data_IF_294654603531
#
_entry.id   IF_294654603531
#
_cell.length_a   1.000
_cell.length_b   1.000
_cell.length_c   1.000
_cell.angle_alpha   90.00
_cell.angle_beta   90.00
_cell.angle_gamma   90.00
#
_symmetry.space_group_name_H-M   'P 1'
#
loop_
_entity.id
_entity.type
_entity.pdbx_description
1 polymer ?
#
# COMPACT_ATOMS: atom_id res chain seq x y z
N UNK A 1 4.03 -6.00 18.35
CA UNK A 1 4.68 -4.93 18.98
C UNK A 1 6.55 -5.23 17.82
N UNK A 2 7.01 -4.79 17.01
CA UNK A 2 8.05 -5.30 16.32
C UNK A 2 8.96 -4.62 16.82
N UNK A 3 10.25 -5.16 17.72
CA UNK A 3 11.50 -4.62 18.35
C UNK A 3 11.98 -4.21 17.02
N UNK A 4 11.95 -2.46 17.06
CA UNK A 4 12.69 -1.89 15.96
C UNK A 4 14.43 -2.27 15.67
N UNK A 5 14.48 -2.74 14.65
CA UNK A 5 16.21 -3.04 14.86
C UNK A 5 16.79 -1.50 15.16
N UNK A 6 17.93 -1.61 16.26
CA UNK A 6 18.53 -0.48 16.56
C UNK A 6 19.45 -0.48 15.13
N UNK A 7 18.46 1.05 14.51
CA UNK A 7 19.20 1.28 13.33
C UNK A 7 20.43 1.50 13.83
N UNK A 8 21.73 1.38 13.16
CA UNK A 8 23.60 1.91 13.03
C UNK A 8 22.98 3.83 13.60
N UNK A 9 23.29 4.09 14.62
CA UNK A 9 23.50 5.49 15.16
C UNK A 9 24.69 6.33 14.70
N UNK A 10 25.26 6.90 14.02
CA UNK A 10 26.41 7.80 14.04
C UNK A 10 26.07 8.85 14.74
N UNK A 11 27.15 8.65 15.68
CA UNK A 11 27.14 10.17 16.77
C UNK A 11 28.16 11.28 16.21
N UNK A 12 27.34 12.16 16.16
CA UNK A 12 28.09 13.48 15.56
C UNK A 12 27.99 14.10 16.61
N UNK A 13 29.69 14.78 16.71
CA UNK A 13 29.67 15.37 18.10
C UNK A 13 30.69 16.55 18.08
N UNK A 14 30.72 17.60 17.89
CA UNK A 14 32.00 18.72 17.94
C UNK A 14 33.51 17.83 18.39
N UNK A 15 34.59 18.63 17.68
CA UNK A 15 35.47 18.05 17.95
C UNK A 15 36.53 19.51 18.06
N UNK A 16 37.73 19.71 18.45
CA UNK A 16 38.61 20.33 18.64
C UNK A 16 38.98 21.59 17.29
N UNK A 17 39.03 20.68 16.58
CA UNK A 17 39.29 21.36 14.83
C UNK A 17 37.89 20.86 14.20
N UNK A 18 36.41 21.13 14.68
CA UNK A 18 35.66 20.69 13.81
C UNK A 18 34.72 20.08 14.32
N UNK A 19 33.93 18.68 13.40
CA UNK A 19 33.20 18.26 13.83
C UNK A 19 33.89 16.50 13.61
N UNK A 20 33.56 15.93 14.44
CA UNK A 20 33.64 13.98 14.14
C UNK A 20 32.45 13.26 14.46
N UNK A 21 32.38 12.69 13.34
CA UNK A 21 31.15 11.40 13.52
C UNK A 21 32.01 10.07 13.98
N UNK A 22 31.21 9.64 14.80
CA UNK A 22 31.73 8.09 15.37
C UNK A 22 30.67 7.29 14.97
N UNK A 23 30.90 6.00 14.36
CA UNK A 23 29.93 5.55 13.70
C UNK A 23 30.83 3.92 14.04
N UNK A 24 29.45 2.88 13.77
CA UNK A 24 30.14 1.63 13.61
C UNK A 24 32.07 1.60 12.86
N UNK A 25 31.23 1.76 11.93
CA UNK A 25 32.39 1.74 10.54
C UNK A 25 33.71 2.28 10.77
N UNK A 26 33.74 3.03 11.57
CA UNK A 26 34.59 3.88 12.08
C UNK A 26 34.67 5.45 12.21
N UNK A 27 35.63 5.87 12.53
CA UNK A 27 35.47 7.56 12.91
C UNK A 27 35.88 8.37 11.51
N UNK A 28 34.81 9.48 11.08
CA UNK A 28 34.98 10.44 10.28
C UNK A 28 35.15 12.07 10.70
N UNK A 29 36.14 12.54 10.07
CA UNK A 29 36.40 14.16 10.94
C UNK A 29 35.97 15.34 9.60
N UNK A 30 35.83 16.61 9.97
CA UNK A 30 35.82 17.66 9.13
C UNK A 30 35.33 18.55 9.81
N UNK A 31 35.86 19.99 9.07
CA UNK A 31 36.06 21.40 9.33
C UNK A 31 34.27 21.82 9.52
N UNK A 32 33.63 20.98 9.08
CA UNK A 32 31.86 21.34 9.06
C UNK A 32 31.26 19.95 8.93
N UNK A 33 29.60 20.57 9.84
CA UNK A 33 28.85 19.14 9.68
C UNK A 33 28.74 18.64 8.62
N UNK A 34 28.51 19.80 6.83
CA UNK A 34 28.03 19.35 6.28
C UNK A 34 28.94 18.23 5.18
N UNK A 35 30.26 18.68 5.52
CA UNK A 35 31.64 17.85 4.87
C UNK A 35 31.54 16.03 5.61
N UNK A 36 31.30 16.16 7.02
CA UNK A 36 31.48 15.19 7.82
C UNK A 36 29.89 13.93 7.25
N UNK A 37 29.24 14.81 7.11
CA UNK A 37 27.68 14.49 6.51
C UNK A 37 27.91 13.65 5.16
N UNK A 38 28.93 14.21 4.13
CA UNK A 38 29.22 13.31 3.06
C UNK A 38 30.29 11.89 3.55
N UNK A 39 30.83 12.35 3.93
CA UNK A 39 31.63 11.25 4.67
C UNK A 39 31.12 10.04 5.11
N UNK A 40 30.10 10.15 5.70
CA UNK A 40 29.21 9.11 6.37
C UNK A 40 27.89 8.29 5.31
N UNK A 41 28.27 6.47 5.40
CA UNK A 41 27.66 6.08 4.66
C UNK A 41 25.80 6.18 4.79
N UNK A 42 25.62 6.27 3.70
CA UNK A 42 23.63 6.56 3.26
C UNK A 42 22.73 5.71 4.20
N UNK A 43 21.50 6.11 4.53
CA UNK A 43 21.26 5.24 5.58
C UNK A 43 21.29 5.25 6.55
N UNK A 44 22.42 5.43 7.43
CA UNK A 44 22.78 5.27 8.98
C UNK A 44 21.58 6.48 9.73
N UNK A 45 21.30 6.49 11.01
CA UNK A 45 20.91 7.64 11.58
C UNK A 45 21.50 8.38 12.07
N UNK A 46 21.39 9.78 11.89
CA UNK A 46 22.55 10.79 12.61
C UNK A 46 22.12 10.97 14.07
N UNK A 47 22.81 11.18 15.10
CA UNK A 47 22.40 11.32 16.42
C UNK A 47 23.62 12.70 16.33
N UNK A 48 23.18 14.02 16.69
CA UNK A 48 24.19 15.63 17.01
C UNK A 48 23.68 15.70 18.32
N UNK A 49 25.28 16.06 18.35
CA UNK A 49 25.23 16.25 20.13
C UNK A 49 25.71 17.74 19.88
N UNK A 50 24.96 18.58 20.37
CA UNK A 50 24.76 20.04 20.17
C UNK A 50 26.68 20.16 21.10
N UNK A 51 27.50 21.32 20.24
CA UNK A 51 28.44 21.71 21.48
C UNK A 51 28.17 22.58 22.56
N UNK A 52 28.82 22.33 23.83
CA UNK A 52 28.80 23.47 24.78
C UNK A 52 28.31 24.78 24.61
N UNK A 53 29.25 25.37 23.51
CA UNK A 53 28.63 26.58 23.28
C UNK A 53 27.13 27.18 23.10
N UNK A 54 26.44 26.02 22.83
CA UNK A 54 25.13 26.61 21.97
C UNK A 54 24.13 25.75 23.43
N UNK A 55 24.65 25.90 24.77
CA UNK A 55 24.34 25.62 25.72
C UNK A 55 24.35 26.72 26.97
N UNK A 56 22.80 26.80 27.23
CA UNK A 56 22.87 28.04 28.54
C UNK A 56 22.75 26.94 29.80
N UNK A 57 23.62 26.98 31.11
CA UNK A 57 22.86 26.04 31.98
C UNK A 57 22.30 26.38 32.90
N UNK A 58 21.38 26.66 34.03
CA UNK A 58 20.32 27.49 35.07
C UNK A 58 20.79 26.37 36.21
N UNK A 59 21.40 26.80 37.50
CA UNK A 59 20.41 25.57 38.64
C UNK A 59 19.74 26.53 39.40
N UNK A 60 18.71 25.75 39.85
CA UNK A 60 17.28 25.83 40.95
C UNK A 60 17.17 25.15 41.88
N UNK A 61 16.78 25.56 42.83
CA UNK A 61 15.95 24.33 43.86
C UNK A 61 14.54 24.72 43.76
N UNK A 62 14.12 23.88 43.34
CA UNK A 62 12.10 24.06 43.13
C UNK A 62 11.72 22.71 44.42
N UNK A 63 10.63 22.62 44.73
CA UNK A 63 10.08 22.46 45.62
C UNK A 63 9.76 20.69 44.98
N UNK A 64 9.80 19.72 45.53
CA UNK A 64 9.52 18.49 45.79
C UNK A 64 8.29 18.14 44.62
N UNK A 65 8.33 17.91 43.59
CA UNK A 65 6.71 17.87 42.32
C UNK A 65 7.21 16.56 41.88
N UNK A 66 6.46 15.83 41.01
CA UNK A 66 6.31 15.11 39.62
C UNK A 66 6.99 16.11 38.57
N UNK A 67 7.57 14.93 38.11
CA UNK A 67 8.79 15.80 36.59
C UNK A 67 8.00 16.65 35.93
N UNK A 68 6.31 16.68 35.46
CA UNK A 68 6.05 17.45 34.57
C UNK A 68 5.82 18.87 35.41
N UNK A 69 5.19 18.96 36.73
CA UNK A 69 5.26 20.12 37.44
C UNK A 69 6.64 20.60 37.69
N UNK A 70 7.70 19.90 37.92
CA UNK A 70 9.47 20.74 38.06
C UNK A 70 9.47 21.07 36.67
N UNK A 71 9.25 20.45 35.68
CA UNK A 71 9.05 21.12 33.93
C UNK A 71 8.63 22.71 33.96
N UNK A 72 7.25 22.58 34.16
CA UNK A 72 6.71 23.80 34.24
C UNK A 72 7.44 25.34 35.06
N UNK A 73 7.66 24.54 36.14
CA UNK A 73 8.42 25.35 37.32
C UNK A 73 9.75 26.03 36.48
N UNK A 74 10.36 25.41 36.52
CA UNK A 74 12.11 25.42 35.44
C UNK A 74 11.88 26.32 34.59
N UNK A 75 10.84 26.34 33.71
CA UNK A 75 10.50 26.89 32.25
C UNK A 75 10.06 28.21 32.66
N UNK A 76 9.21 28.65 34.06
CA UNK A 76 8.61 30.00 34.43
C UNK A 76 10.02 30.70 35.21
N UNK A 77 10.99 29.92 35.53
CA UNK A 77 12.17 30.12 36.02
C UNK A 77 13.07 30.95 35.06
N UNK A 78 13.26 29.92 33.61
CA UNK A 78 13.79 30.03 32.80
C UNK A 78 13.57 31.21 31.77
N UNK A 79 12.06 31.40 31.90
CA UNK A 79 11.71 32.82 30.93
C UNK A 79 11.99 34.01 31.92
N UNK A 80 12.09 34.12 33.38
CA UNK A 80 12.64 35.08 33.90
C UNK A 80 14.12 35.83 33.36
N UNK A 81 14.92 34.64 33.34
CA UNK A 81 16.12 34.61 33.14
C UNK A 81 16.99 34.90 32.20
N UNK A 82 16.16 34.20 31.14
CA UNK A 82 16.78 34.05 29.95
C UNK A 82 16.18 35.26 28.93
N UNK A 83 17.08 35.74 27.90
CA UNK A 83 15.97 37.02 26.64
C UNK A 83 15.50 35.88 25.77
N UNK A 84 14.63 35.13 26.08
CA UNK A 84 14.00 34.26 24.98
C UNK A 84 12.37 33.97 25.77
N UNK A 85 11.40 33.97 24.68
CA UNK A 85 10.15 33.20 24.98
C UNK A 85 10.48 31.82 25.34
N UNK A 86 9.28 31.30 26.10
CA UNK A 86 8.86 29.70 25.71
C UNK A 86 9.26 28.98 24.84
N UNK A 87 8.69 29.57 23.61
CA UNK A 87 8.99 28.76 22.29
C UNK A 87 10.32 29.34 21.25
N UNK A 88 11.23 29.65 21.90
CA UNK A 88 12.73 30.00 21.33
C UNK A 88 13.49 29.23 21.62
N UNK A 89 13.15 28.63 22.60
CA UNK A 89 14.68 27.37 23.45
C UNK A 89 13.73 26.22 23.40
N UNK A 90 14.36 24.99 23.50
CA UNK A 90 14.16 23.70 24.47
C UNK A 90 15.29 23.74 25.61
N UNK A 91 14.44 23.17 26.69
CA UNK A 91 14.93 22.78 27.74
C UNK A 91 14.54 21.14 28.41
N UNK A 92 16.11 20.86 28.82
CA UNK A 92 15.40 19.38 29.76
C UNK A 92 15.89 19.67 31.45
N UNK A 93 15.63 18.44 32.29
CA UNK A 93 16.04 19.11 33.44
C UNK A 93 16.66 17.96 33.70
N UNK A 94 18.07 17.49 34.83
CA UNK A 94 18.92 16.99 35.38
C UNK A 94 18.64 16.99 37.22
N UNK A 95 17.98 16.58 37.87
CA UNK A 95 17.56 16.11 39.01
C UNK A 95 18.87 16.27 39.86
N UNK A 96 19.96 17.16 40.59
CA UNK A 96 20.99 16.79 41.06
C UNK A 96 21.03 16.05 42.64
N UNK A 97 19.89 16.14 43.28
CA UNK A 97 19.54 15.35 44.40
C UNK A 97 18.84 16.31 45.54
N UNK A 98 19.13 15.98 46.74
CA UNK A 98 18.17 16.57 47.56
C UNK A 98 18.52 18.19 48.43
N UNK A 99 17.76 19.54 48.40
CA UNK A 99 18.27 20.73 48.91
C UNK A 99 17.37 20.82 50.23
N UNK A 100 17.47 21.26 51.25
CA UNK A 100 17.34 22.23 52.37
C UNK A 100 15.56 22.38 52.15
N UNK A 101 15.37 23.03 51.35
CA UNK A 101 13.95 23.21 50.58
C UNK A 101 13.55 22.84 49.16
N UNK A 102 13.86 21.44 49.15
CA UNK A 102 13.74 20.77 47.52
C UNK A 102 13.96 19.95 47.28
N UNK A 103 14.63 19.80 46.00
CA UNK A 103 15.03 19.34 44.58
C UNK A 103 15.64 20.30 44.23
N UNK A 104 17.87 19.76 44.24
CA UNK A 104 17.83 20.85 43.08
C UNK A 104 18.04 20.08 42.08
N UNK A 105 18.12 21.30 40.82
CA UNK A 105 17.90 20.75 39.39
C UNK A 105 18.56 21.77 38.68
N UNK A 106 19.40 20.73 37.82
CA UNK A 106 19.90 21.93 36.48
C UNK A 106 18.86 22.26 35.66
N UNK A 107 18.97 23.00 34.62
CA UNK A 107 18.46 22.80 33.61
C UNK A 107 19.18 23.36 32.48
N UNK A 108 19.52 22.27 31.56
CA UNK A 108 20.00 22.91 30.21
C UNK A 108 19.53 23.22 29.24
N UNK A 109 19.36 24.53 28.69
CA UNK A 109 18.18 25.40 27.98
C UNK A 109 19.40 25.11 26.45
N UNK A 110 18.61 25.13 25.36
CA UNK A 110 19.45 25.30 24.23
C UNK A 110 18.40 26.60 23.16
N UNK A 111 18.90 27.22 22.83
CA UNK A 111 18.06 28.43 22.30
C UNK A 111 17.83 27.38 20.22
N UNK A 112 16.29 27.92 20.04
CA UNK A 112 16.34 27.08 19.03
C UNK A 112 16.90 27.69 17.62
N UNK A 113 17.26 28.77 17.36
CA UNK A 113 18.38 29.64 17.01
C UNK A 113 19.77 28.88 16.34
N UNK A 114 20.35 28.19 17.60
CA UNK A 114 21.51 27.59 17.65
C UNK A 114 21.18 25.88 17.39
N UNK A 115 20.14 25.59 18.06
CA UNK A 115 19.86 24.29 17.11
C UNK A 115 19.37 23.82 15.69
N UNK A 116 18.64 24.94 15.44
CA UNK A 116 18.28 25.40 14.01
C UNK A 116 19.90 25.41 13.08
N UNK A 117 20.45 26.00 13.36
CA UNK A 117 21.78 26.31 12.66
C UNK A 117 22.82 25.10 12.44
N UNK A 118 22.89 24.32 13.75
CA UNK A 118 23.75 22.75 14.00
C UNK A 118 22.86 22.15 13.52
N UNK A 119 21.93 21.82 12.90
CA UNK A 119 21.03 20.71 12.92
C UNK A 119 20.80 21.16 10.90
N UNK A 120 20.60 22.52 10.45
CA UNK A 120 20.11 22.61 9.20
C UNK A 120 20.76 22.03 7.75
N UNK A 121 22.70 21.93 8.30
CA UNK A 121 23.50 21.42 7.77
C UNK A 121 23.19 19.80 7.17
N UNK A 122 22.61 18.79 8.13
CA UNK A 122 21.79 17.51 8.00
C UNK A 122 20.45 17.97 7.29
N UNK A 123 19.80 18.74 7.28
CA UNK A 123 18.56 19.14 6.80
C UNK A 123 18.03 19.14 5.38
N UNK A 124 19.45 20.17 4.93
CA UNK A 124 19.57 20.23 3.96
C UNK A 124 19.99 19.04 2.88
N UNK A 125 20.86 18.07 3.82
CA UNK A 125 21.87 16.95 3.50
C UNK A 125 20.81 15.79 2.84
N UNK A 126 19.49 16.12 3.27
CA UNK A 126 17.98 15.44 3.65
C UNK A 126 18.37 14.37 4.57
N UNK A 127 19.16 14.33 5.58
CA UNK A 127 19.35 13.50 6.54
C UNK A 127 19.21 14.15 7.76
N UNK A 128 18.08 14.05 8.16
CA UNK A 128 17.63 14.79 9.53
C UNK A 128 18.17 14.49 10.44
N UNK A 129 18.49 15.11 11.80
CA UNK A 129 19.11 14.32 13.29
C UNK A 129 17.97 12.92 13.67
N UNK A 130 18.39 11.88 13.84
CA UNK A 130 17.65 11.14 14.49
C UNK A 130 16.91 11.84 15.77
N UNK A 131 18.08 12.05 16.43
CA UNK A 131 18.12 12.31 17.89
C UNK A 131 19.12 13.96 18.15
N UNK A 132 18.82 14.49 18.56
CA UNK A 132 19.75 15.31 19.56
C UNK A 132 19.78 15.32 20.95
N UNK A 133 20.99 15.06 21.09
CA UNK A 133 21.90 15.28 22.79
C UNK A 133 22.50 16.52 22.90
N UNK A 134 23.10 16.85 24.13
CA UNK A 134 24.09 17.94 24.44
C UNK A 134 25.67 16.83 25.16
N UNK A 135 26.60 17.70 23.88
CA UNK A 135 28.00 16.78 24.16
C UNK A 135 28.35 16.98 25.55
N UNK A 136 27.90 17.98 26.55
CA UNK A 136 28.56 17.85 27.67
C UNK A 136 28.07 17.10 28.93
N UNK A 137 26.54 17.12 28.28
CA UNK A 137 25.76 15.72 29.31
C UNK A 137 26.10 14.41 29.01
N UNK A 138 26.12 13.99 27.55
CA UNK A 138 26.71 12.74 27.32
C UNK A 138 28.08 12.50 28.03
N UNK A 139 29.18 13.54 27.76
CA UNK A 139 30.62 13.49 28.87
C UNK A 139 30.24 13.56 30.16
N UNK A 140 29.59 13.81 30.74
CA UNK A 140 29.43 13.76 32.68
C UNK A 140 28.58 12.65 32.94
N UNK A 141 27.89 11.99 32.04
CA UNK A 141 27.75 10.52 31.89
C UNK A 141 28.51 9.50 32.10
N UNK A 142 29.97 9.98 30.84
CA UNK A 142 30.95 8.78 31.15
C UNK A 142 31.73 8.34 32.27
N UNK A 143 31.10 9.30 33.38
CA UNK A 143 31.80 9.48 34.83
C UNK A 143 30.80 9.06 35.99
N UNK A 144 30.09 8.00 35.44
CA UNK A 144 28.56 7.94 36.28
C UNK A 144 29.46 6.87 37.17
N UNK A 145 30.40 6.49 37.69
CA UNK A 145 30.66 5.70 38.72
C UNK A 145 32.11 6.60 39.79
N UNK A 146 32.29 7.56 38.92
CA UNK A 146 33.51 7.96 39.42
C UNK A 146 33.28 9.21 40.70
N UNK A 147 32.18 9.49 41.21
CA UNK A 147 31.80 10.76 41.97
C UNK A 147 32.17 11.92 41.24
N UNK A 148 32.53 12.82 41.91
CA UNK A 148 33.15 13.93 41.35
C UNK A 148 34.00 14.07 40.49
N UNK A 149 34.08 14.18 39.40
CA UNK A 149 35.15 14.08 38.14
C UNK A 149 34.81 15.42 37.29
N UNK A 150 36.20 15.84 36.91
CA UNK A 150 36.44 17.21 36.10
C UNK A 150 36.74 16.39 34.64
N UNK A 151 36.19 17.42 33.98
CA UNK A 151 36.53 16.93 32.20
C UNK A 151 36.97 18.37 31.62
N UNK A 152 38.16 18.16 31.08
CA UNK A 152 38.88 19.69 30.29
C UNK A 152 39.18 18.84 28.95
N UNK A 153 38.59 19.69 27.93
CA UNK A 153 39.12 19.53 26.40
C UNK A 153 38.78 20.49 25.72
N UNK A 154 38.90 20.46 24.52
CA UNK A 154 38.78 21.66 23.66
C UNK A 154 38.00 21.40 22.35
N UNK A 155 36.93 21.98 22.73
CA UNK A 155 35.48 22.16 21.68
C UNK A 155 35.46 23.55 21.18
N UNK A 156 35.58 23.16 19.23
CA UNK A 156 35.11 24.26 18.33
C UNK A 156 36.60 25.65 18.55
N UNK A 157 37.73 25.30 18.96
CA UNK A 157 38.84 26.47 19.58
C UNK A 157 38.45 26.63 21.10
N UNK A 158 37.89 26.64 21.17
CA UNK A 158 37.43 26.81 22.58
C UNK A 158 37.81 25.49 24.10
N UNK A 159 38.49 26.12 25.03
CA UNK A 159 38.63 24.99 26.15
C UNK A 159 37.29 25.67 27.05
N UNK A 160 36.98 24.39 27.21
CA UNK A 160 35.66 23.72 27.84
C UNK A 160 35.49 23.04 29.79
N UNK A 161 35.45 23.65 30.17
CA UNK A 161 35.56 22.74 31.89
C UNK A 161 34.50 22.29 32.17
N UNK A 162 34.27 20.72 32.71
CA UNK A 162 32.66 20.55 32.82
C UNK A 162 33.05 19.20 34.17
N UNK A 163 32.15 19.83 35.13
CA UNK A 163 31.94 19.38 36.26
C UNK A 163 31.39 18.14 36.47
N UNK A 164 30.93 16.83 36.63
CA UNK A 164 30.38 15.61 36.71
C UNK A 164 29.83 15.19 38.00
N UNK A 165 28.86 15.12 38.70
CA UNK A 165 28.73 14.37 40.26
C UNK A 165 27.86 12.92 39.74
N UNK A 166 28.55 11.94 39.86
CA UNK A 166 27.64 10.18 39.64
C UNK A 166 27.03 10.60 38.73
N UNK A 167 27.76 10.94 37.16
CA UNK A 167 27.31 10.89 35.75
C UNK A 167 26.18 12.12 35.72
N UNK A 168 26.21 13.16 36.42
CA UNK A 168 25.49 14.18 36.20
C UNK A 168 26.31 15.40 35.78
N UNK A 169 25.79 16.11 34.91
CA UNK A 169 26.32 17.69 34.45
C UNK A 169 25.98 18.65 35.87
N UNK A 170 27.19 19.25 36.32
CA UNK A 170 26.65 20.10 37.62
C UNK A 170 27.49 21.24 37.41
N UNK A 171 28.02 21.63 36.42
CA UNK A 171 28.81 22.95 36.56
C UNK A 171 29.35 22.60 35.17
N UNK A 172 29.25 23.79 34.04
CA UNK A 172 30.01 24.00 32.49
C UNK A 172 30.61 24.92 32.33
N UNK A 173 31.64 24.97 32.14
CA UNK A 173 32.01 26.80 32.06
C UNK A 173 32.97 26.53 30.06
N UNK A 174 33.03 27.81 29.88
CA UNK A 174 33.75 27.99 28.42
C UNK A 174 35.04 28.99 29.13
N UNK A 175 36.02 28.29 29.65
CA UNK A 175 37.38 28.92 30.00
C UNK A 175 37.74 30.27 29.05
N UNK A 176 37.74 31.30 29.34
CA UNK A 176 38.15 32.65 28.42
C UNK A 176 39.81 32.72 28.82
N UNK A 177 40.61 32.18 27.51
CA UNK A 177 42.21 32.08 27.28
C UNK A 177 42.75 33.04 26.37
N UNK A 178 43.67 33.51 26.95
CA UNK A 178 44.71 35.11 25.63
C UNK A 178 45.57 34.48 25.16
N UNK A 179 45.76 32.61 25.06
CA UNK A 179 46.60 31.76 24.42
C UNK A 179 45.63 30.13 24.12
N UNK A 180 46.18 29.50 23.59
CA UNK A 180 46.15 28.06 22.84
C UNK A 180 45.18 27.08 24.15
N UNK A 181 46.09 27.73 25.81
CA UNK A 181 45.66 26.21 26.36
C UNK A 181 45.08 27.45 27.81
N UNK A 182 44.61 26.95 28.60
CA UNK A 182 43.81 27.34 29.87
C UNK A 182 44.87 27.21 30.60
N UNK A 183 45.34 28.59 31.11
CA UNK A 183 46.04 28.53 32.94
C UNK A 183 45.60 28.14 33.81
N UNK A 184 46.31 27.71 35.05
CA UNK A 184 46.49 27.11 36.35
C UNK A 184 45.20 27.99 36.82
N UNK A 185 45.51 29.46 36.78
CA UNK A 185 44.36 30.28 37.55
C UNK A 185 42.95 30.48 37.20
N UNK A 186 43.18 30.70 35.71
CA UNK A 186 41.60 29.61 34.76
C UNK A 186 40.59 28.85 35.42
N UNK A 187 41.26 27.80 35.46
CA UNK A 187 40.98 26.06 35.92
C UNK A 187 40.36 26.35 37.81
N UNK A 188 41.32 27.39 38.65
CA UNK A 188 41.08 27.50 39.81
C UNK A 188 40.00 28.43 39.78
N UNK A 189 39.48 29.73 39.25
CA UNK A 189 38.86 30.04 39.54
C UNK A 189 37.72 29.62 38.97
N UNK A 190 37.47 29.05 37.94
CA UNK A 190 36.49 28.60 37.12
C UNK A 190 35.94 27.31 39.02
N UNK A 191 36.57 26.89 39.53
CA UNK A 191 36.59 25.76 40.57
C UNK A 191 36.05 26.70 41.63
N UNK A 192 36.25 27.36 41.86
CA UNK A 192 35.74 28.30 43.03
C UNK A 192 34.62 28.92 42.78
N UNK A 193 34.32 29.46 41.28
CA UNK A 193 32.99 29.63 40.79
C UNK A 193 32.12 28.58 41.22
N UNK A 194 32.13 27.51 40.69
CA UNK A 194 31.49 26.15 40.98
C UNK A 194 31.61 26.06 42.77
N UNK A 195 32.57 25.77 43.48
CA UNK A 195 32.40 25.99 44.80
C UNK A 195 31.31 26.65 45.61
N UNK A 196 31.48 27.40 45.56
CA UNK A 196 30.65 29.55 45.85
C UNK A 196 29.52 28.72 45.11
N UNK A 197 28.99 28.63 44.30
CA UNK A 197 27.91 28.33 43.19
C UNK A 197 27.07 26.58 44.12
N UNK A 198 28.05 26.27 44.86
CA UNK A 198 27.42 24.86 45.82
C UNK A 198 27.23 23.90 44.14
N UNK A 199 28.11 24.06 43.45
CA UNK A 199 28.06 22.46 42.21
C UNK A 199 28.90 21.38 42.76
N UNK A 200 30.07 22.07 43.93
CA UNK A 200 30.69 20.89 44.35
C UNK A 200 30.56 19.76 45.72
N UNK A 201 29.81 18.95 45.81
CA UNK A 201 29.49 18.66 47.17
C UNK A 201 30.33 17.96 47.91
N UNK A 202 31.62 18.05 47.08
CA UNK A 202 33.21 17.29 47.92
C UNK A 202 34.20 17.33 47.21
N UNK A 203 35.35 16.87 46.98
CA UNK A 203 36.62 16.80 46.31
C UNK A 203 36.37 16.31 45.30
N UNK A 204 37.30 17.00 44.06
CA UNK A 204 37.33 15.93 43.02
C UNK A 204 37.96 14.67 43.27
N UNK A 205 37.26 13.80 42.54
CA UNK A 205 38.02 12.00 42.73
C UNK A 205 38.62 12.31 41.69
N UNK A 206 37.96 12.75 40.48
CA UNK A 206 39.38 12.38 39.10
C UNK A 206 39.40 13.85 38.12
N UNK A 207 40.41 14.00 37.33
CA UNK A 207 40.16 15.02 36.26
C UNK A 207 40.74 14.17 35.09
N UNK A 208 39.95 14.12 33.77
CA UNK A 208 40.42 13.91 32.43
C UNK A 208 40.87 15.03 31.65
N UNK A 209 41.42 14.89 30.95
CA UNK A 209 41.94 16.82 30.11
C UNK A 209 42.28 15.58 28.64
N UNK A 210 41.40 15.88 27.51
CA UNK A 210 41.54 15.48 26.16
C UNK A 210 42.99 16.08 25.43
N UNK A 211 43.41 17.28 26.18
CA UNK A 211 44.41 17.59 25.07
C UNK A 211 45.62 17.77 26.53
N UNK A 212 47.03 16.75 26.19
CA UNK A 212 47.69 16.42 26.72
C UNK A 212 48.23 17.17 27.27
N UNK A 213 49.15 18.49 26.39
CA UNK A 213 49.31 19.71 26.85
C UNK A 213 48.93 20.62 27.78
N UNK A 214 47.51 20.56 27.97
CA UNK A 214 46.85 21.28 29.12
C UNK A 214 47.06 20.06 30.80
N UNK A 215 47.84 18.86 30.70
CA UNK A 215 47.75 17.89 31.88
C UNK A 215 48.79 18.85 33.44
N UNK A 216 49.67 19.43 32.77
CA UNK A 216 50.40 20.13 33.67
C UNK A 216 49.17 21.67 34.20
N UNK A 217 48.82 22.41 33.37
CA UNK A 217 48.27 23.17 33.82
C UNK A 217 47.18 22.51 34.80
N UNK A 218 46.21 21.46 34.95
CA UNK A 218 45.40 20.48 35.44
C UNK A 218 45.86 20.51 37.07
N UNK A 219 47.36 19.51 36.92
CA UNK A 219 47.85 19.28 38.03
C UNK A 219 48.31 20.50 39.15
N UNK A 220 48.47 21.32 38.09
CA UNK A 220 49.19 23.11 38.92
C UNK A 220 47.52 23.46 39.68
N UNK A 221 46.44 23.52 39.62
CA UNK A 221 45.27 23.91 39.47
C UNK A 221 44.35 23.04 40.86
N UNK A 222 45.23 21.60 40.92
CA UNK A 222 44.68 20.31 41.76
C UNK A 222 45.47 19.67 41.87
N UNK A 223 45.96 20.50 43.02
CA UNK A 223 47.08 19.40 43.33
C UNK A 223 46.96 18.37 44.58
N UNK A 224 47.25 16.95 44.07
CA UNK A 224 46.82 15.66 44.58
C UNK A 224 45.69 14.88 43.96
N UNK A 225 45.23 15.61 42.96
CA UNK A 225 43.88 14.80 42.28
C UNK A 225 44.77 13.80 41.03
N UNK A 226 44.06 12.83 40.64
CA UNK A 226 44.55 11.79 39.97
C UNK A 226 44.28 12.69 38.70
N UNK A 227 44.92 12.70 37.61
CA UNK A 227 44.70 13.22 36.04
C UNK A 227 45.07 12.41 35.17
N UNK A 228 44.02 12.05 34.46
CA UNK A 228 43.94 11.09 33.12
C UNK A 228 44.02 12.28 32.42
N UNK A 229 45.06 11.96 31.29
CA UNK A 229 45.56 12.08 29.98
C UNK A 229 44.99 11.19 29.05
N UNK A 230 43.91 11.54 28.34
CA UNK A 230 42.78 10.81 27.88
C UNK A 230 41.67 11.59 27.37
N UNK A 231 41.59 11.03 26.14
CA UNK A 231 40.69 11.83 24.62
C UNK A 231 38.98 11.69 25.39
N UNK A 232 38.67 13.14 25.54
CA UNK A 232 37.16 12.79 26.61
C UNK A 232 35.99 12.31 25.10
N UNK A 233 35.54 11.41 25.81
CA UNK A 233 34.56 11.44 24.83
C UNK A 233 33.26 10.54 25.50
N UNK A 234 32.48 11.05 24.63
CA UNK A 234 30.93 10.87 25.39
C UNK A 234 30.15 9.62 25.23
N UNK A 235 29.44 9.26 26.27
CA UNK A 235 28.74 8.27 26.51
C UNK A 235 27.83 7.90 25.11
N UNK A 236 27.89 6.53 24.84
CA UNK A 236 27.31 5.98 23.67
C UNK A 236 25.97 5.50 23.26
N UNK A 237 25.45 5.82 24.62
CA UNK A 237 23.38 6.10 24.56
C UNK A 237 23.40 7.29 25.20
N UNK A 238 22.57 7.51 24.21
CA UNK A 238 22.75 9.67 23.91
C UNK A 238 21.00 9.50 25.19
N UNK A 239 21.45 10.44 25.86
CA UNK A 239 20.50 11.06 26.84
C UNK A 239 19.39 11.65 26.48
N UNK A 240 18.54 11.57 26.89
CA UNK A 240 17.08 12.48 26.32
C UNK A 240 16.85 13.05 24.97
N UNK A 241 15.73 13.49 24.47
CA UNK A 241 15.86 13.87 23.07
C UNK A 241 15.33 15.36 22.91
N UNK A 242 16.58 16.38 22.20
CA UNK A 242 16.44 17.80 22.00
C UNK A 242 15.31 18.07 20.63
N UNK A 243 15.22 16.85 20.42
CA UNK A 243 14.35 17.10 19.07
C UNK A 243 12.98 17.94 19.79
N UNK A 244 12.78 19.49 18.96
CA UNK A 244 12.03 20.13 19.05
C UNK A 244 10.60 19.30 18.57
N UNK A 245 9.14 19.53 18.86
CA UNK A 245 8.14 18.98 18.73
C UNK A 245 8.12 19.23 17.30
N UNK A 246 7.50 20.48 16.86
CA UNK A 246 7.48 20.62 15.78
C UNK A 246 7.98 20.02 14.44
N UNK A 247 9.90 19.34 15.17
CA UNK A 247 10.26 18.69 13.81
C UNK A 247 10.30 17.21 14.10
N UNK A 248 9.61 16.63 15.27
CA UNK A 248 9.28 15.51 15.08
C UNK A 248 7.85 15.17 14.15
N UNK A 249 6.68 16.44 14.43
CA UNK A 249 5.54 16.15 13.90
C UNK A 249 6.16 16.41 11.79
N UNK A 250 7.00 16.63 12.12
CA UNK A 250 6.90 17.18 10.40
C UNK A 250 7.71 15.48 10.04
N UNK A 251 8.75 15.09 10.62
CA UNK A 251 9.78 13.84 10.34
C UNK A 251 8.20 12.73 10.37
N UNK A 252 7.56 13.00 11.49
CA UNK A 252 6.37 11.68 11.44
C UNK A 252 5.74 12.02 9.93
N UNK A 253 5.39 13.26 9.83
CA UNK A 253 4.17 13.70 8.48
C UNK A 253 4.95 13.06 7.10
N UNK A 254 6.33 13.19 7.19
CA UNK A 254 7.17 12.74 6.05
C UNK A 254 7.48 11.54 5.95
N UNK A 255 7.41 10.42 7.21
CA UNK A 255 7.18 8.93 7.22
C UNK A 255 5.79 8.49 6.83
N UNK A 256 4.79 8.81 7.56
CA UNK A 256 3.53 9.02 7.02
C UNK A 256 3.20 9.07 5.56
N UNK A 257 3.91 10.31 4.64
CA UNK A 257 3.77 10.47 3.36
C UNK A 257 4.36 9.48 2.44
N UNK A 258 5.59 9.17 3.02
CA UNK A 258 6.68 8.31 2.73
C UNK A 258 6.17 6.63 2.24
N UNK A 259 5.11 6.14 3.55
CA UNK A 259 4.19 4.75 3.52
C UNK A 259 3.56 5.41 3.00
N UNK A 260 2.13 5.90 2.47
CA UNK A 260 1.52 6.44 1.51
C UNK A 260 2.01 6.15 0.08
N UNK A 261 2.92 7.14 0.05
CA UNK A 261 3.31 6.36 -1.70
C UNK A 261 3.80 5.53 -2.12
N UNK A 262 4.38 4.71 -1.13
CA UNK A 262 5.36 2.77 -1.15
C UNK A 262 3.96 2.59 -1.18
N UNK A 263 2.88 2.27 -0.39
CA UNK A 263 1.48 1.45 -0.50
C UNK A 263 0.92 2.12 -2.10
N UNK A 264 0.47 3.54 -2.29
CA UNK A 264 0.40 3.49 -3.71
C UNK A 264 1.43 3.04 -4.75
N UNK A 265 2.15 2.79 -4.43
CA UNK A 265 2.96 2.21 -5.52
C UNK A 265 2.67 0.72 -5.96
N UNK A 266 2.99 0.00 -4.47
CA UNK A 266 2.20 -1.45 -4.51
C UNK A 266 1.31 -1.71 -4.99
N UNK A 267 0.16 -1.01 -5.08
CA UNK A 267 -1.18 -1.47 -5.07
C UNK A 267 -1.63 -0.76 -7.06
N UNK A 268 -0.75 0.22 -7.33
CA UNK A 268 -0.43 0.49 -8.78
C UNK A 268 0.37 -0.84 -9.86
N UNK A 269 1.28 -1.35 -8.80
CA UNK A 269 1.95 -2.45 -9.72
C UNK A 269 1.16 -3.56 -9.33
N UNK A 270 0.12 -4.36 -8.44
CA UNK A 270 -0.85 -4.91 -8.33
C UNK A 270 -1.54 -4.80 -9.23
N UNK A 271 -2.21 -3.56 -9.72
CA UNK A 271 -3.21 -3.48 -10.59
C UNK A 271 -2.81 -3.29 -12.34
N UNK A 272 -1.64 -3.07 -12.45
CA UNK A 272 -1.22 -3.36 -13.84
C UNK A 272 -0.45 -4.80 -14.06
N UNK A 273 -0.24 -5.41 -13.30
CA UNK A 273 0.08 -7.20 -12.98
C UNK A 273 -1.58 -7.39 -13.43
N UNK A 274 -2.51 -7.36 -12.83
CA UNK A 274 -3.63 -7.78 -12.86
C UNK A 274 -4.47 -7.46 -14.30
N UNK A 275 -3.95 -6.28 -15.11
CA UNK A 275 -4.51 -5.92 -16.12
C UNK A 275 -3.73 -6.85 -17.14
N UNK A 276 -2.34 -6.91 -16.88
CA UNK A 276 -1.28 -7.81 -17.88
C UNK A 276 -2.23 -9.54 -17.97
N UNK A 277 -2.23 -10.05 -17.08
CA UNK A 277 -3.08 -11.35 -16.81
C UNK A 277 -4.65 -11.37 -17.17
N UNK A 278 -5.06 -10.16 -16.84
CA UNK A 278 -6.58 -10.07 -17.79
C UNK A 278 -6.41 -10.08 -19.53
N UNK A 279 -5.31 -8.92 -20.18
CA UNK A 279 -5.40 -8.60 -21.40
C UNK A 279 -4.73 -10.64 -22.04
N UNK A 280 -3.77 -10.82 -20.98
CA UNK A 280 -3.07 -12.01 -21.55
C UNK A 280 -4.42 -13.43 -21.72
N UNK A 281 -5.01 -13.67 -20.79
CA UNK A 281 -5.86 -14.36 -20.61
C UNK A 281 -6.90 -13.99 -22.08
N UNK A 282 -7.30 -13.02 -22.12
CA UNK A 282 -7.94 -12.22 -23.48
C UNK A 282 -7.24 -12.76 -24.58
N UNK A 283 -6.17 -12.59 -24.78
CA UNK A 283 -5.57 -12.66 -25.68
C UNK A 283 -5.14 -14.16 -26.03
N UNK A 284 -5.61 -15.08 -24.92
CA UNK A 284 -5.70 -16.78 -25.24
C UNK A 284 -6.95 -16.95 -25.83
N UNK A 285 -8.03 -16.29 -24.96
CA UNK A 285 -9.72 -16.79 -25.49
C UNK A 285 -9.41 -16.53 -27.11
N UNK A 286 -9.32 -15.21 -27.75
CA UNK A 286 -9.02 -14.67 -28.99
C UNK A 286 -8.29 -16.21 -29.95
N UNK A 287 -8.06 -16.75 -29.61
CA UNK A 287 -6.15 -17.70 -30.05
C UNK A 287 -7.65 -18.83 -30.06
N UNK A 288 -8.37 -18.94 -29.17
CA UNK A 288 -9.29 -20.38 -29.65
C UNK A 288 -10.25 -19.98 -30.12
N UNK A 289 -10.60 -18.73 -30.26
CA UNK A 289 -12.05 -18.45 -30.90
C UNK A 289 -11.59 -18.71 -32.07
N UNK A 290 -10.48 -17.79 -32.79
CA UNK A 290 -9.95 -17.77 -34.28
C UNK A 290 -9.39 -19.46 -34.55
N UNK A 291 -9.23 -20.55 -33.53
CA UNK A 291 -8.59 -21.57 -34.11
C UNK A 291 -10.76 -22.55 -34.70
N UNK A 292 -11.16 -22.26 -33.83
CA UNK A 292 -12.85 -22.73 -34.01
C UNK A 292 -13.22 -21.89 -35.22
N UNK A 293 -13.16 -20.48 -35.24
CA UNK A 293 -13.23 -20.22 -36.69
C UNK A 293 -12.57 -20.70 -38.08
N UNK A 294 -11.50 -21.03 -38.15
CA UNK A 294 -11.05 -22.05 -39.17
C UNK A 294 -11.55 -23.19 -38.99
N UNK A 295 -12.20 -24.10 -38.46
CA UNK A 295 -12.79 -25.36 -38.32
C UNK A 295 -14.08 -25.20 -38.65
N UNK A 296 -14.68 -24.30 -38.63
CA UNK A 296 -15.97 -23.43 -39.37
C UNK A 296 -15.54 -23.38 -40.35
N UNK A 297 -14.90 -22.32 -40.95
CA UNK A 297 -14.64 -22.21 -42.62
C UNK A 297 -13.99 -23.76 -43.21
N UNK A 298 -13.50 -24.30 -42.74
CA UNK A 298 -13.38 -25.70 -43.19
C UNK A 298 -14.66 -26.71 -43.36
N UNK A 299 -15.60 -26.93 -42.08
CA UNK A 299 -16.58 -27.60 -42.13
C UNK A 299 -17.67 -27.01 -43.22
N UNK A 300 -17.57 -25.93 -43.51
CA UNK A 300 -18.92 -24.98 -44.12
C UNK A 300 -18.65 -25.36 -45.61
N UNK A 301 -18.23 -25.87 -46.44
CA UNK A 301 -18.22 -26.71 -47.59
C UNK A 301 -19.00 -27.78 -47.63
N UNK A 302 -18.50 -28.83 -46.62
CA UNK A 302 -18.99 -29.76 -46.68
C UNK A 302 -20.65 -30.02 -45.99
N UNK A 303 -20.93 -28.89 -44.97
CA UNK A 303 -22.55 -28.55 -44.99
C UNK A 303 -23.18 -28.40 -46.01
N UNK A 304 -22.87 -27.62 -46.75
CA UNK A 304 -23.37 -26.90 -48.11
C UNK A 304 -23.59 -28.21 -48.75
N UNK A 305 -22.78 -29.13 -49.22
CA UNK A 305 -23.16 -30.01 -50.10
C UNK A 305 -23.88 -30.89 -49.49
N UNK A 306 -23.84 -30.85 -48.38
CA UNK A 306 -25.10 -31.95 -48.00
C UNK A 306 -26.04 -31.57 -47.68
N UNK A 307 -26.58 -29.87 -47.39
CA UNK A 307 -27.49 -29.28 -47.87
C UNK A 307 -28.27 -29.56 -49.40
N UNK A 308 -27.27 -29.07 -50.19
CA UNK A 308 -27.89 -29.09 -51.76
C UNK A 308 -27.74 -30.72 -52.10
N UNK A 309 -27.78 -31.92 -51.06
CA UNK A 309 -28.00 -33.21 -51.34
C UNK A 309 -29.52 -33.45 -50.53
N UNK A 310 -29.57 -33.05 -49.77
CA UNK A 310 -30.84 -33.03 -48.82
C UNK A 310 -32.17 -32.11 -50.05
N UNK A 311 -31.78 -31.09 -50.10
CA UNK A 311 -32.77 -29.88 -51.17
C UNK A 311 -33.34 -30.74 -52.40
N UNK A 312 -32.15 -31.33 -53.09
CA UNK A 312 -32.44 -32.51 -53.92
C UNK A 312 -33.26 -33.76 -53.83
N UNK A 313 -33.06 -34.63 -52.53
CA UNK A 313 -33.61 -35.63 -52.19
C UNK A 313 -35.32 -35.26 -51.78
N UNK A 314 -35.22 -34.03 -51.28
CA UNK A 314 -36.90 -33.64 -50.65
C UNK A 314 -37.78 -33.05 -52.06
N UNK A 315 -36.79 -32.80 -53.15
CA UNK A 315 -37.73 -32.52 -54.64
C UNK A 315 -37.96 -34.14 -54.69
N UNK A 316 -37.41 -34.96 -55.36
CA UNK A 316 -36.97 -36.37 -55.49
C UNK A 316 -38.30 -37.03 -54.42
N UNK A 317 -38.95 -36.90 -53.25
CA UNK A 317 -39.39 -37.41 -52.38
C UNK A 317 -40.91 -37.93 -52.99
N UNK A 318 -41.74 -36.61 -53.70
CA UNK A 318 -42.95 -36.39 -54.10
C UNK A 318 -42.85 -37.20 -55.55
N UNK A 319 -42.06 -37.71 -56.05
CA UNK A 319 -41.75 -38.55 -57.01
C UNK A 319 -41.94 -39.80 -56.76
N UNK A 320 -41.04 -40.34 -56.03
CA UNK A 320 -41.03 -41.86 -55.79
C UNK A 320 -41.98 -42.56 -54.49
N UNK A 321 -43.16 -42.24 -54.00
CA UNK A 321 -44.03 -41.93 -52.89
C UNK A 321 -45.02 -42.71 -54.02
N UNK A 322 -45.41 -43.83 -53.91
CA UNK A 322 -46.34 -44.51 -55.07
C UNK A 322 -47.97 -44.34 -54.59
N UNK A 323 -47.85 -44.03 -53.39
CA UNK A 323 -49.47 -43.39 -53.05
C UNK A 323 -50.21 -42.49 -53.21
N UNK A 324 -49.07 -41.44 -53.73
CA UNK A 324 -49.55 -40.43 -54.45
C UNK A 324 -49.79 -40.09 -56.17
N UNK A 325 -49.96 -41.64 -56.40
CA UNK A 325 -49.96 -41.65 -58.32
C UNK A 325 -51.63 -41.43 -58.66
N UNK A 326 -51.74 -40.57 -59.47
CA UNK A 326 -53.16 -40.53 -60.07
C UNK A 326 -53.76 -41.18 -60.14
N UNK A 327 -53.24 -42.74 -60.82
CA UNK A 327 -53.13 -43.99 -61.12
C UNK A 327 -54.00 -44.71 -60.08
N UNK A 328 -53.27 -44.86 -58.97
CA UNK A 328 -53.83 -45.53 -57.79
C UNK A 328 -54.69 -44.64 -56.93
N UNK A 329 -55.13 -43.44 -56.59
CA UNK A 329 -55.66 -42.90 -55.97
C UNK A 329 -57.05 -43.33 -57.41
N UNK A 330 -57.35 -43.04 -58.56
CA UNK A 330 -58.21 -43.53 -59.21
C UNK A 330 -58.62 -45.21 -58.85
N UNK A 331 -57.87 -45.90 -58.90
CA UNK A 331 -57.86 -47.18 -58.73
C UNK A 331 -58.39 -47.46 -57.55
N UNK A 332 -57.88 -47.17 -56.03
CA UNK A 332 -58.90 -47.16 -55.23
C UNK A 332 -60.55 -46.54 -54.90
N UNK A 333 -60.69 -45.39 -55.42
CA UNK A 333 -61.63 -45.18 -56.16
C UNK A 333 -62.62 -45.66 -56.28
N UNK A 334 -62.41 -46.55 -57.75
CA UNK A 334 -62.88 -47.15 -58.77
C UNK A 334 -63.00 -48.68 -57.98
N UNK A 335 -62.50 -48.85 -57.00
CA UNK A 335 -62.46 -50.46 -56.25
C UNK A 335 -63.82 -50.60 -55.19
N UNK A 336 -63.77 -49.34 -54.61
CA UNK A 336 -64.76 -48.97 -53.81
C UNK A 336 -66.00 -48.73 -54.13
N UNK A 337 -66.61 -48.74 -55.74
CA UNK A 337 -67.51 -48.58 -56.26
C UNK A 337 -68.62 -49.98 -56.11
N UNK A 338 -67.61 -51.03 -56.64
CA UNK A 338 -68.00 -52.34 -56.30
C UNK A 338 -69.67 -52.46 -56.96
N UNK A 339 -70.53 -53.52 -56.83
CA UNK A 339 -71.38 -53.80 -57.64
C UNK A 339 -72.64 -52.23 -57.35
N UNK A 340 -72.69 -50.77 -57.08
CA UNK A 340 -73.79 -50.29 -57.11
C UNK A 340 -73.48 -49.29 -58.78
N UNK A 341 -74.97 -49.21 -58.65
CA UNK A 341 -74.44 -48.11 -60.44
C UNK A 341 -74.29 -46.99 -60.35
N UNK A 342 -73.15 -46.72 -59.92
CA UNK A 342 -72.49 -45.34 -59.61
C UNK A 342 -71.35 -45.24 -61.03
N UNK A 343 -71.64 -43.89 -61.73
CA UNK A 343 -70.69 -43.26 -62.84
C UNK A 343 -69.70 -42.22 -62.31
N UNK A 344 -69.16 -42.24 -62.37
CA UNK A 344 -67.50 -41.37 -61.64
C UNK A 344 -67.84 -40.44 -63.13
N UNK A 345 -68.39 -38.96 -63.23
CA UNK A 345 -67.76 -38.00 -64.25
C UNK A 345 -67.08 -37.27 -64.41
N UNK A 346 -66.78 -36.28 -63.62
CA UNK A 346 -65.38 -35.92 -63.60
C UNK A 346 -64.41 -36.09 -62.08
N UNK A 347 -62.91 -35.97 -62.69
CA UNK A 347 -61.68 -35.94 -61.44
C UNK A 347 -60.78 -35.59 -62.07
N UNK A 348 -60.91 -34.77 -60.70
CA UNK A 348 -59.57 -34.06 -60.78
C UNK A 348 -58.43 -33.82 -59.84
N UNK A 349 -56.92 -34.04 -60.09
CA UNK A 349 -56.21 -34.23 -59.19
C UNK A 349 -55.06 -33.02 -59.35
N UNK A 350 -54.64 -32.38 -57.67
CA UNK A 350 -53.50 -31.59 -57.19
C UNK A 350 -52.53 -32.46 -56.62
N UNK A 351 -51.08 -32.35 -56.46
CA UNK A 351 -50.40 -32.70 -55.12
C UNK A 351 -50.86 -32.48 -54.21
N UNK A 352 -51.99 -31.81 -53.26
CA UNK A 352 -52.28 -32.19 -52.06
C UNK A 352 -53.86 -32.13 -52.12
N UNK A 353 -54.73 -32.66 -53.06
CA UNK A 353 -55.90 -32.08 -53.53
C UNK A 353 -56.12 -33.02 -54.40
N UNK A 354 -57.44 -33.97 -54.49
CA UNK A 354 -58.27 -34.38 -55.14
C UNK A 354 -59.56 -34.13 -54.90
N UNK A 355 -59.91 -34.11 -56.55
CA UNK A 355 -62.03 -33.85 -56.61
C UNK A 355 -62.47 -34.98 -57.44
N UNK A 356 -63.74 -35.14 -57.19
CA UNK A 356 -64.24 -36.37 -58.34
C UNK A 356 -65.65 -36.07 -58.01
N UNK A 357 -66.44 -35.81 -59.06
CA UNK A 357 -67.78 -36.00 -59.46
C UNK A 357 -68.68 -37.34 -59.77
N UNK A 358 -69.73 -37.98 -59.44
CA UNK A 358 -70.03 -38.93 -60.09
C UNK A 358 -71.32 -38.57 -59.90
N UNK A 359 -72.79 -39.70 -60.01
CA UNK A 359 -74.05 -39.69 -60.26
C UNK A 359 -74.11 -41.21 -59.80
N UNK A 360 -75.21 -41.55 -58.89
CA UNK A 360 -75.58 -42.81 -58.36
C UNK A 360 -77.27 -42.82 -59.11
N UNK A 361 -77.81 -44.36 -58.60
CA UNK A 361 -79.21 -44.36 -59.11
C UNK A 361 -79.78 -43.78 -57.98
N UNK A 362 -79.51 -43.50 -57.11
CA UNK A 362 -80.71 -42.57 -55.75
C UNK A 362 -79.53 -41.89 -54.60
N UNK A 363 -79.97 -40.95 -53.83
CA UNK A 363 -79.46 -40.47 -52.92
C UNK A 363 -78.51 -41.64 -51.73
N UNK A 364 -79.39 -42.05 -51.64
CA UNK A 364 -79.25 -43.09 -50.33
C UNK A 364 -77.50 -43.83 -50.98
N UNK A 365 -77.67 -44.59 -52.35
CA UNK A 365 -76.33 -45.30 -52.32
C UNK A 365 -74.91 -44.24 -52.76
N UNK A 366 -75.32 -42.83 -53.01
CA UNK A 366 -74.25 -42.13 -52.89
C UNK A 366 -73.89 -41.51 -51.47
N UNK A 367 -74.62 -41.29 -50.50
CA UNK A 367 -74.57 -41.05 -49.36
C UNK A 367 -73.66 -42.57 -48.35
N UNK A 368 -74.20 -43.74 -48.96
CA UNK A 368 -73.55 -45.03 -48.41
C UNK A 368 -72.19 -45.33 -49.04
N UNK A 369 -71.78 -44.68 -50.95
CA UNK A 369 -70.85 -44.68 -51.28
C UNK A 369 -69.68 -44.12 -50.97
N UNK A 370 -69.82 -42.39 -50.57
CA UNK A 370 -69.24 -41.49 -49.61
C UNK A 370 -68.62 -42.45 -48.65
N UNK A 371 -69.55 -43.10 -47.54
CA UNK A 371 -69.48 -43.29 -46.58
C UNK A 371 -68.69 -44.77 -46.25
N UNK A 372 -68.21 -45.65 -47.52
CA UNK A 372 -67.48 -46.32 -47.76
C UNK A 372 -66.01 -45.84 -47.76
N UNK A 373 -66.08 -44.72 -49.07
CA UNK A 373 -64.62 -44.39 -49.39
C UNK A 373 -64.02 -43.85 -48.00
N UNK A 374 -64.80 -43.32 -47.40
CA UNK A 374 -64.12 -42.71 -46.12
C UNK A 374 -63.53 -43.90 -45.16
N UNK A 375 -64.25 -45.25 -45.22
CA UNK A 375 -63.40 -46.04 -44.12
C UNK A 375 -62.63 -46.96 -45.11
N UNK A 376 -62.09 -46.08 -46.07
CA UNK A 376 -61.71 -47.05 -47.35
C UNK A 376 -59.61 -46.77 -46.53
N UNK A 377 -58.51 -47.73 -46.08
CA UNK A 377 -57.67 -47.99 -45.33
C UNK A 377 -56.81 -46.46 -46.04
N UNK A 378 -56.50 -47.28 -47.87
CA UNK A 378 -55.56 -46.58 -48.47
C UNK A 378 -56.05 -45.01 -48.87
N UNK A 379 -57.06 -44.41 -48.44
CA UNK A 379 -57.17 -42.91 -48.92
C UNK A 379 -57.54 -42.09 -47.26
N UNK A 380 -57.03 -43.03 -45.54
CA UNK A 380 -56.86 -42.62 -45.05
C UNK A 380 -55.87 -41.29 -44.54
N UNK A 381 -54.83 -40.54 -45.57
CA UNK A 381 -53.94 -39.86 -45.26
C UNK A 381 -55.22 -38.56 -46.27
N UNK A 382 -55.85 -38.88 -46.70
CA UNK A 382 -56.62 -37.61 -47.30
C UNK A 382 -58.27 -37.44 -46.44
N UNK A 383 -58.29 -36.37 -45.95
CA UNK A 383 -59.62 -35.72 -45.34
C UNK A 383 -60.64 -35.87 -46.42
N UNK A 384 -61.48 -36.64 -46.44
CA UNK A 384 -62.59 -36.56 -47.47
C UNK A 384 -64.01 -35.69 -46.92
N UNK A 385 -63.97 -34.60 -47.80
CA UNK A 385 -65.39 -33.75 -48.01
C UNK A 385 -66.37 -34.02 -49.20
N UNK A 386 -67.20 -33.79 -48.46
CA UNK A 386 -68.51 -34.28 -49.26
C UNK A 386 -69.55 -33.41 -49.09
N UNK A 387 -70.44 -32.46 -49.93
CA UNK A 387 -71.74 -31.76 -49.90
C UNK A 387 -72.64 -32.52 -50.24
N UNK A 388 -73.97 -32.51 -49.76
CA UNK A 388 -75.13 -33.31 -50.24
C UNK A 388 -75.58 -33.75 -51.26
N UNK A 389 -75.36 -34.78 -51.57
CA UNK A 389 -75.69 -34.55 -53.12
C UNK A 389 -76.98 -34.05 -53.51
N UNK A 390 -76.84 -33.88 -54.73
CA UNK A 390 -78.03 -33.11 -55.53
C UNK A 390 -78.63 -33.89 -56.71
N UNK A 391 -80.06 -33.73 -56.34
CA UNK A 391 -80.78 -34.58 -57.59
C UNK A 391 -81.53 -34.06 -58.74
N UNK A 392 -80.69 -34.32 -59.53
CA UNK A 392 -80.99 -34.67 -61.13
C UNK A 392 -82.23 -34.71 -61.75
N UNK A 393 -82.66 -33.95 -62.92
CA UNK A 393 -83.83 -33.96 -63.24
C UNK A 393 -84.32 -35.46 -64.02
N UNK A 394 -83.28 -36.08 -64.16
CA UNK A 394 -83.28 -37.90 -64.10
C UNK A 394 -83.26 -38.65 -63.20
N UNK A 395 -84.02 -38.15 -62.01
CA UNK A 395 -83.92 -39.01 -60.55
C UNK A 395 -82.87 -39.78 -60.54
N UNK A 396 -81.72 -39.41 -60.74
CA UNK A 396 -80.04 -39.81 -60.39
C UNK A 396 -80.17 -38.84 -59.17
N UNK A 397 -78.58 -39.09 -58.61
CA UNK A 397 -78.08 -38.41 -57.73
C UNK A 397 -76.59 -38.03 -57.97
N UNK A 398 -76.37 -36.39 -58.29
CA UNK A 398 -75.29 -36.51 -58.45
C UNK A 398 -74.41 -35.61 -57.18
N UNK A 399 -73.08 -36.69 -57.27
CA UNK A 399 -72.18 -36.00 -55.30
C UNK A 399 -70.97 -35.96 -56.01
N UNK A 400 -70.81 -34.91 -54.71
CA UNK A 400 -68.89 -34.36 -55.38
C UNK A 400 -68.47 -35.22 -54.31
N UNK A 401 -67.07 -35.55 -54.45
CA UNK A 401 -65.79 -35.77 -53.28
C UNK A 401 -64.46 -34.75 -53.46
N UNK A 402 -64.30 -34.13 -52.08
CA UNK A 402 -62.78 -33.23 -52.33
C UNK A 402 -62.17 -34.00 -51.04
N UNK A 403 -61.28 -34.52 -51.67
CA UNK A 403 -60.00 -35.27 -50.46
C UNK A 403 -58.56 -34.23 -50.44
N UNK A 404 -58.22 -33.85 -49.27
CA UNK A 404 -57.16 -33.18 -49.17
C UNK A 404 -56.38 -33.74 -47.89
N UNK A 405 -55.08 -34.01 -48.30
CA UNK A 405 -53.91 -34.36 -47.55
C UNK A 405 -54.04 -34.07 -46.55
N UNK A 406 -54.35 -34.33 -45.42
CA UNK A 406 -54.28 -34.23 -43.89
C UNK A 406 -52.34 -34.07 -43.54
N UNK A 407 -52.36 -32.82 -43.48
CA UNK A 407 -50.52 -32.78 -43.22
C UNK A 407 -50.63 -32.88 -41.32
N UNK A 408 -50.57 -33.59 -40.72
CA UNK A 408 -49.82 -33.57 -39.48
C UNK A 408 -49.29 -32.32 -39.07
N UNK A 409 -49.67 -31.12 -38.34
CA UNK A 409 -48.56 -29.73 -38.13
C UNK A 409 -49.37 -28.58 -38.57
N UNK A 410 -50.71 -28.74 -39.36
CA UNK A 410 -50.46 -27.00 -39.69
C UNK A 410 -51.49 -26.24 -38.52
N UNK A 411 -51.65 -26.47 -37.15
CA UNK A 411 -52.25 -25.73 -36.14
C UNK A 411 -51.67 -24.30 -35.99
N UNK A 412 -52.46 -23.26 -36.44
CA UNK A 412 -52.03 -22.05 -36.48
C UNK A 412 -51.99 -21.57 -35.14
#
# INVERSE_FOLDING_TARGET
MKTRNSAVIAQLAPAPEGWRAVAADGVCAGSTIAEVCEKLPKGIGIALLLPSSAIVTERFVLPEAPREDLMAMAQLQLEKLLPYTAEDFVFDLEELGPAEEGIRVLAATVPLAELKRCAEPLRAAGRPPARVGLYAIQVARSFADRGVALALWRECSAPVLMIAVDGKLVWLEHLITDGPAPDAAEISRSLLGAELAGALPGPIAVARVGESDWVDQVRTALPGVPVEDAAVTPAQDIAGNWVPAAWQAEEQGREKQGRFVNRLQWAFTAYAAALAVGFGWLALEKRKVGKIDLEIAELQPKVELSNARQTKWRALEAAVEPSRYLIEILHQISRTIGAADIRITEFQMSPREFAFAGEAANVAEAIEYVSRLRKEPDLSGFKLDSPNPNILPNERAQFRVNGRVDLPGSKR
#
